data_IF_939312802421
#
_entry.id   IF_939312802421
#
_cell.length_a   1.000
_cell.length_b   1.000
_cell.length_c   1.000
_cell.angle_alpha   90.00
_cell.angle_beta   90.00
_cell.angle_gamma   90.00
#
_symmetry.space_group_name_H-M   'P 1'
#
loop_
_entity.id
_entity.type
_entity.pdbx_description
1 polymer ?
#
# COMPACT_ATOMS: atom_id res chain seq x y z
N UNK A 1 -5.06 -9.47 -15.48
CA UNK A 1 -5.23 -9.16 -14.24
C UNK A 1 -4.19 -9.64 -13.09
N UNK A 2 -4.57 -10.83 -12.61
CA UNK A 2 -3.99 -11.81 -11.82
C UNK A 2 -2.40 -11.81 -11.91
N UNK A 3 -1.73 -12.14 -12.81
CA UNK A 3 -0.23 -12.06 -12.99
C UNK A 3 0.35 -10.86 -12.74
N UNK A 4 -0.06 -9.68 -13.51
CA UNK A 4 0.32 -8.46 -13.09
C UNK A 4 0.26 -7.86 -11.26
N UNK A 5 -0.71 -8.72 -11.26
CA UNK A 5 -0.95 -8.32 -9.35
C UNK A 5 0.41 -9.23 -8.67
N UNK A 6 0.59 -10.17 -9.49
CA UNK A 6 1.65 -11.32 -8.55
C UNK A 6 3.41 -10.46 -9.20
N UNK A 7 3.44 -10.33 -10.31
CA UNK A 7 4.73 -9.66 -10.93
C UNK A 7 4.49 -8.19 -9.82
N UNK A 8 3.57 -7.40 -9.53
CA UNK A 8 3.60 -6.29 -9.07
C UNK A 8 4.14 -7.10 -7.34
N UNK A 9 3.29 -7.92 -6.84
CA UNK A 9 3.71 -8.27 -5.36
C UNK A 9 5.09 -8.53 -5.51
N UNK A 10 6.19 -9.47 -6.27
CA UNK A 10 7.14 -9.89 -6.24
C UNK A 10 8.48 -8.80 -6.55
N UNK A 11 7.68 -8.04 -7.49
CA UNK A 11 8.82 -6.79 -7.32
C UNK A 11 8.65 -5.93 -5.99
N UNK A 12 7.70 -5.90 -5.29
CA UNK A 12 7.64 -4.95 -4.26
C UNK A 12 8.39 -5.57 -3.06
N UNK A 13 8.35 -6.69 -3.21
CA UNK A 13 9.28 -7.89 -2.46
C UNK A 13 10.86 -7.19 -2.84
N UNK A 14 11.26 -7.23 -3.68
CA UNK A 14 12.80 -6.85 -4.20
C UNK A 14 12.87 -5.34 -3.60
N UNK A 15 12.10 -4.82 -3.89
CA UNK A 15 11.95 -3.01 -2.98
C UNK A 15 12.29 -3.04 -1.89
N UNK A 16 12.25 -4.04 -0.87
CA UNK A 16 12.44 -4.54 0.62
C UNK A 16 13.86 -4.69 0.72
N UNK A 17 14.35 -5.04 -0.16
CA UNK A 17 16.01 -5.23 -0.26
C UNK A 17 16.71 -3.77 -0.46
N UNK A 18 15.94 -3.11 -0.97
CA UNK A 18 16.45 -1.82 -1.29
C UNK A 18 16.67 -0.75 -0.31
N UNK A 19 15.38 -1.02 0.54
CA UNK A 19 14.90 -0.43 1.71
C UNK A 19 16.29 -0.26 2.73
N UNK A 20 16.26 -1.44 3.10
CA UNK A 20 17.21 -2.18 3.87
C UNK A 20 18.81 -1.49 3.87
N UNK A 21 19.64 -1.13 2.45
CA UNK A 21 20.58 -0.91 1.78
C UNK A 21 20.62 0.54 2.16
N UNK A 22 19.52 1.10 2.28
CA UNK A 22 19.22 2.64 2.59
C UNK A 22 19.36 2.88 4.16
N UNK A 23 21.26 3.65 3.97
CA UNK A 23 21.65 4.50 5.13
C UNK A 23 20.89 5.68 5.80
N UNK A 24 20.25 6.20 4.87
CA UNK A 24 20.01 7.55 5.05
C UNK A 24 18.32 7.31 5.89
N UNK A 25 17.65 7.84 6.86
CA UNK A 25 16.34 8.10 7.52
C UNK A 25 15.57 8.78 6.20
N UNK A 26 16.05 10.12 5.62
CA UNK A 26 15.70 10.54 4.72
C UNK A 26 15.38 9.95 3.64
N UNK A 27 16.52 8.98 2.80
CA UNK A 27 15.90 7.89 1.85
C UNK A 27 14.90 6.89 2.01
N UNK A 28 14.97 6.26 3.46
CA UNK A 28 13.90 5.80 4.01
C UNK A 28 12.38 5.81 3.60
N UNK A 29 12.46 7.19 4.18
CA UNK A 29 10.71 7.94 4.83
C UNK A 29 10.30 8.13 3.37
N UNK A 30 11.46 9.07 2.13
CA UNK A 30 10.65 9.30 1.10
C UNK A 30 10.65 8.30 -0.16
N UNK A 31 11.39 6.81 -0.03
CA UNK A 31 11.09 5.15 -0.28
C UNK A 31 9.42 5.17 0.14
N UNK A 32 8.88 5.13 1.60
CA UNK A 32 7.53 5.14 1.97
C UNK A 32 6.74 5.87 1.48
N UNK A 33 7.26 6.99 1.96
CA UNK A 33 5.88 8.33 0.82
C UNK A 33 5.95 7.89 -0.28
N UNK A 34 6.50 7.73 -1.17
CA UNK A 34 6.46 7.55 -2.46
C UNK A 34 5.66 6.36 -2.69
N UNK A 35 5.87 4.87 -2.19
CA UNK A 35 4.85 3.88 -2.04
C UNK A 35 3.79 4.01 -1.91
N UNK A 36 3.64 5.03 -0.79
CA UNK A 36 2.21 4.79 -0.22
C UNK A 36 1.50 6.17 -1.81
N UNK A 37 2.33 7.45 -2.04
CA UNK A 37 1.86 8.15 -3.12
C UNK A 37 1.56 7.44 -4.15
N UNK A 38 2.07 6.65 -4.76
CA UNK A 38 2.08 5.82 -5.91
C UNK A 38 0.71 4.56 -5.61
N UNK A 39 0.83 4.16 -4.70
CA UNK A 39 -0.33 3.32 -4.69
C UNK A 39 -2.07 4.53 -4.47
N UNK A 40 -1.74 5.08 -3.81
CA UNK A 40 -3.14 6.39 -3.55
C UNK A 40 -3.61 6.78 -5.22
N UNK A 41 -2.30 7.14 -5.77
CA UNK A 41 -2.55 7.47 -7.19
C UNK A 41 -2.70 6.52 -8.57
N UNK A 42 -2.81 5.16 -7.84
CA UNK A 42 -2.80 3.81 -9.08
C UNK A 42 -4.33 4.07 -8.69
N UNK A 43 -4.76 3.78 -7.35
CA UNK A 43 -6.26 3.49 -7.19
C UNK A 43 -7.01 4.40 -7.50
N UNK A 44 -6.80 5.69 -7.12
CA UNK A 44 -7.78 6.57 -8.07
C UNK A 44 -7.41 6.59 -9.67
N UNK A 45 -6.70 5.89 -10.15
CA UNK A 45 -6.46 5.63 -11.63
C UNK A 45 -7.51 4.55 -11.78
N UNK A 46 -7.55 3.62 -11.34
CA UNK A 46 -8.88 2.69 -11.21
C UNK A 46 -9.77 2.89 -11.46
N UNK A 47 -10.02 4.11 -10.17
CA UNK A 47 -11.19 4.22 -9.97
C UNK A 47 -11.96 5.32 -11.75
N UNK A 48 -10.87 6.20 -11.78
CA UNK A 48 -11.23 6.62 -13.30
C UNK A 48 -11.14 5.62 -14.48
N UNK A 49 -10.73 4.81 -14.94
CA UNK A 49 -10.99 3.63 -15.15
C UNK A 49 -12.31 3.27 -15.35
N UNK A 50 -13.19 2.77 -14.37
CA UNK A 50 -14.22 2.76 -14.39
C UNK A 50 -15.47 3.93 -14.81
N UNK A 51 -15.28 4.88 -15.06
CA UNK A 51 -16.14 6.44 -15.11
C UNK A 51 -16.58 5.85 -16.26
N UNK A 52 -17.89 6.11 -16.60
CA UNK A 52 -18.20 6.12 -18.32
C UNK A 52 -17.76 7.22 -18.90
N UNK A 53 -17.69 8.29 -18.49
CA UNK A 53 -17.05 9.40 -19.40
C UNK A 53 -15.73 8.74 -20.26
N UNK A 54 -14.49 8.41 -19.12
CA UNK A 54 -13.26 7.75 -19.37
C UNK A 54 -13.32 6.93 -20.34
N UNK A 55 -13.95 5.75 -20.12
CA UNK A 55 -14.52 4.74 -20.70
C UNK A 55 -15.07 5.03 -22.18
N UNK A 56 -15.71 5.65 -22.30
CA UNK A 56 -15.92 6.32 -24.00
C UNK A 56 -14.75 7.25 -24.48
N UNK A 57 -13.97 7.70 -23.93
CA UNK A 57 -13.02 8.38 -24.49
C UNK A 57 -12.11 7.88 -24.88
N UNK A 58 -11.61 6.47 -24.57
CA UNK A 58 -10.59 5.68 -24.87
C UNK A 58 -11.12 4.21 -25.40
N UNK A 59 -10.21 3.53 -26.02
CA UNK A 59 -10.55 1.94 -26.78
C UNK A 59 -10.69 1.27 -25.15
N UNK A 60 -11.19 -0.05 -25.32
CA UNK A 60 -11.25 -0.81 -24.42
C UNK A 60 -10.05 -1.69 -24.06
N UNK A 61 -9.03 -1.74 -24.67
CA UNK A 61 -8.12 -2.03 -24.79
C UNK A 61 -6.49 -1.63 -24.02
N UNK A 62 -6.52 0.42 -24.44
CA UNK A 62 -6.26 1.60 -23.43
C UNK A 62 -6.50 1.22 -21.91
N UNK A 63 -7.99 1.11 -21.74
CA UNK A 63 -8.42 1.00 -20.62
C UNK A 63 -7.99 -0.57 -19.74
N UNK A 64 -7.70 -1.49 -20.18
CA UNK A 64 -7.46 -2.84 -19.66
C UNK A 64 -5.73 -2.92 -20.07
N UNK A 65 -5.36 -2.55 -20.73
CA UNK A 65 -3.81 -1.80 -20.39
C UNK A 65 -3.59 -1.11 -18.86
N UNK A 66 -4.21 -0.06 -18.59
CA UNK A 66 -4.00 0.84 -17.89
C UNK A 66 -4.54 0.39 -16.36
N UNK A 67 -6.04 -0.50 -16.22
CA UNK A 67 -6.03 -1.54 -15.10
C UNK A 67 -5.22 -2.23 -14.62
N UNK A 68 -5.04 -3.15 -15.76
CA UNK A 68 -3.55 -4.32 -15.23
C UNK A 68 -2.49 -3.50 -14.83
N UNK A 69 -1.56 -2.44 -15.52
CA UNK A 69 -0.34 -1.69 -14.78
C UNK A 69 -0.87 -1.21 -13.52
N UNK A 70 -1.94 -0.40 -13.02
CA UNK A 70 -1.89 0.27 -12.05
C UNK A 70 -2.28 -0.69 -10.85
N UNK A 71 -2.83 -1.94 -11.07
CA UNK A 71 -3.54 -2.83 -9.97
C UNK A 71 -1.89 -3.55 -9.65
N UNK A 72 -0.78 -3.58 -10.69
CA UNK A 72 0.50 -4.44 -10.37
C UNK A 72 1.08 -3.13 -9.89
N UNK A 73 0.88 -1.91 -9.76
CA UNK A 73 1.77 -0.67 -9.42
C UNK A 73 1.24 -0.75 -8.06
N UNK A 74 -0.45 -1.55 -7.47
CA UNK A 74 -0.48 -0.97 -5.86
C UNK A 74 -0.20 -2.34 -5.48
N UNK A 75 -0.01 -3.83 -5.99
CA UNK A 75 0.35 -4.53 -5.63
C UNK A 75 2.02 -4.70 -5.35
N UNK A 76 2.64 -4.22 -5.87
CA UNK A 76 3.90 -3.74 -5.63
C UNK A 76 4.21 -2.66 -4.28
N UNK A 77 3.48 -2.05 -4.52
CA UNK A 77 3.52 -0.70 -3.19
C UNK A 77 2.92 -1.14 -1.74
N UNK A 78 2.01 -1.97 -2.04
CA UNK A 78 1.30 -2.55 -0.73
C UNK A 78 1.87 -3.77 -0.48
N UNK A 79 2.57 -4.72 -1.23
CA UNK A 79 3.65 -5.76 -0.93
C UNK A 79 4.72 -5.41 0.03
N UNK A 80 5.43 -4.48 -0.71
CA UNK A 80 6.64 -3.72 0.10
C UNK A 80 6.34 -3.15 1.74
N UNK A 81 5.29 -2.46 1.95
CA UNK A 81 4.31 -1.57 3.09
C UNK A 81 4.24 -2.77 4.04
N UNK A 82 3.53 -4.14 3.52
CA UNK A 82 2.80 -5.32 4.61
C UNK A 82 4.33 -5.84 5.08
N UNK A 83 5.05 -6.21 4.60
CA UNK A 83 6.12 -7.01 4.66
C UNK A 83 7.08 -6.71 5.46
N UNK A 84 7.64 -4.77 5.17
CA UNK A 84 8.69 -4.33 5.69
C UNK A 84 8.60 -3.71 7.08
N UNK A 85 7.59 -2.83 7.29
CA UNK A 85 7.15 -2.46 8.05
C UNK A 85 6.81 -2.27 9.91
N UNK A 86 5.85 -3.61 9.76
CA UNK A 86 5.46 -4.01 10.72
C UNK A 86 6.39 -4.78 11.62
N UNK A 87 7.64 -5.13 10.49
CA UNK A 87 9.58 -5.97 10.70
C UNK A 87 9.68 -4.84 11.56
N UNK A 88 10.25 -4.07 10.92
CA UNK A 88 10.86 -2.69 11.52
C UNK A 88 10.28 -2.17 12.44
N UNK A 89 9.72 -1.87 12.82
CA UNK A 89 8.45 -1.09 13.81
C UNK A 89 8.76 -2.03 14.64
N UNK A 90 8.48 -3.55 15.29
CA UNK A 90 8.64 -4.65 15.96
C UNK A 90 9.88 -4.72 16.53
N UNK A 91 10.66 -4.74 15.74
CA UNK A 91 12.26 -5.28 15.69
C UNK A 91 12.87 -4.05 16.92
N UNK A 92 12.46 -2.74 16.01
CA UNK A 92 12.94 -1.43 17.11
C UNK A 92 12.89 -1.19 17.92
N UNK A 93 10.89 -1.15 18.57
CA UNK A 93 10.23 -1.01 19.57
C UNK A 93 10.71 -1.56 20.64
N UNK A 94 10.59 -3.03 19.80
CA UNK A 94 9.98 -4.33 21.11
C UNK A 94 10.96 -5.16 20.76
N UNK A 95 12.54 -4.68 20.72
CA UNK A 95 13.70 -6.29 20.43
C UNK A 95 13.16 -7.09 21.46
N UNK A 96 12.94 -7.43 22.92
CA UNK A 96 12.61 -8.66 23.34
C UNK A 96 11.71 -9.50 23.25
N UNK A 97 10.74 -8.75 22.52
CA UNK A 97 9.35 -8.98 22.35
C UNK A 97 8.81 -9.05 20.95
N UNK A 98 9.41 -8.98 19.52
CA UNK A 98 9.61 -8.88 18.63
C UNK A 98 8.19 -9.21 18.01
N UNK A 99 8.00 -10.62 18.18
CA UNK A 99 7.15 -11.91 17.39
C UNK A 99 5.82 -11.33 17.89
N UNK A 100 5.92 -10.71 19.36
CA UNK A 100 4.54 -11.14 19.66
C UNK A 100 4.13 -9.49 19.31
N UNK A 101 5.11 -8.60 19.51
CA UNK A 101 4.40 -7.40 18.76
C UNK A 101 4.02 -7.32 17.24
N UNK A 102 4.67 -8.09 16.69
CA UNK A 102 4.66 -8.46 15.40
C UNK A 102 2.94 -9.12 15.17
N UNK A 103 3.23 -10.15 15.81
CA UNK A 103 1.71 -10.52 15.50
C UNK A 103 0.54 -9.96 16.14
N UNK A 104 0.73 -8.99 17.25
CA UNK A 104 -0.29 -8.26 17.82
C UNK A 104 -1.01 -6.95 16.24
N UNK A 105 -0.01 -6.87 15.90
CA UNK A 105 0.40 -5.61 14.54
C UNK A 105 -0.62 -6.46 13.43
N UNK A 106 -0.56 -7.63 13.14
CA UNK A 106 -0.94 -8.60 11.62
C UNK A 106 -2.17 -8.56 12.07
N UNK A 107 -2.26 -9.39 13.87
CA UNK A 107 -3.77 -9.25 13.93
C UNK A 107 -5.09 -7.87 14.06
N UNK A 108 -4.36 -6.83 14.23
CA UNK A 108 -5.27 -5.50 14.63
C UNK A 108 -5.34 -5.21 12.94
N UNK A 109 -4.01 -5.80 12.23
CA UNK A 109 -4.18 -5.33 10.80
C UNK A 109 -5.14 -5.77 10.05
N UNK A 110 -5.34 -7.52 10.67
CA UNK A 110 -6.46 -8.49 10.01
C UNK A 110 -7.76 -7.40 10.44
N UNK A 111 -8.42 -7.30 11.36
CA UNK A 111 -9.79 -6.72 12.07
C UNK A 111 -9.73 -5.69 11.58
N UNK A 112 -8.70 -4.24 10.78
CA UNK A 112 -8.79 -3.50 10.44
C UNK A 112 -9.36 -3.60 8.77
N UNK A 113 -8.73 -4.19 8.31
CA UNK A 113 -8.51 -4.68 6.63
C UNK A 113 -10.08 -5.08 6.59
N UNK A 114 -10.78 -6.12 7.49
CA UNK A 114 -12.16 -6.98 7.36
C UNK A 114 -13.00 -5.48 7.78
N UNK A 115 -13.16 -5.00 8.40
CA UNK A 115 -13.98 -3.31 8.74
C UNK A 115 -14.25 -2.76 6.80
N UNK A 116 -12.50 -2.58 6.61
CA UNK A 116 -12.67 -1.44 5.42
C UNK A 116 -13.21 -2.89 4.57
N UNK A 117 -12.86 -3.72 4.38
CA UNK A 117 -13.58 -4.91 3.06
C UNK A 117 -15.05 -4.95 2.93
N UNK A 118 -15.42 -5.31 4.67
CA UNK A 118 -16.93 -5.06 4.86
C UNK A 118 -17.42 -3.76 4.16
N UNK A 119 -16.57 -2.45 4.81
CA UNK A 119 -17.31 -1.32 3.99
C UNK A 119 -17.49 -1.32 2.65
N UNK A 120 -16.06 -1.81 1.69
CA UNK A 120 -15.97 -1.64 0.48
C UNK A 120 -16.88 -2.32 -0.12
N UNK A 121 -17.29 -3.61 -0.05
CA UNK A 121 -18.57 -4.47 -0.31
C UNK A 121 -19.93 -3.78 -0.22
N UNK A 122 -20.27 -2.87 0.35
CA UNK A 122 -21.05 -2.21 0.88
C UNK A 122 -21.29 -1.08 -0.55
N UNK A 123 -20.00 -0.24 -0.38
CA UNK A 123 -20.17 0.83 -1.09
C UNK A 123 -20.06 0.23 -2.93
N UNK A 124 -19.51 -0.87 -2.80
CA UNK A 124 -19.22 -1.81 -4.26
C UNK A 124 -20.79 -2.24 -5.08
N UNK A 125 -21.48 -2.77 -4.08
CA UNK A 125 -23.42 -2.94 -4.13
C UNK A 125 -24.33 -1.65 -4.25
N UNK A 126 -23.49 -0.60 -3.94
CA UNK A 126 -24.30 0.32 -4.05
C UNK A 126 -24.14 1.29 -5.06
N UNK A 127 -22.44 1.42 -5.41
CA UNK A 127 -22.36 2.29 -6.35
C UNK A 127 -21.50 2.38 -7.24
N UNK A 128 -21.39 0.84 -7.54
CA UNK A 128 -20.05 0.51 -8.11
C UNK A 128 -18.65 0.21 -8.00
N UNK A 129 -18.08 -0.21 -9.14
CA UNK A 129 -16.41 -0.46 -8.73
C UNK A 129 -15.55 1.06 -9.12
N UNK A 130 -16.31 1.61 -9.63
CA UNK A 130 -15.32 3.16 -9.45
C UNK A 130 -15.44 3.79 -7.76
N UNK A 131 -16.53 3.69 -7.32
CA UNK A 131 -16.61 4.00 -5.88
C UNK A 131 -16.06 3.46 -5.08
N UNK A 132 -15.57 2.12 -5.24
CA UNK A 132 -15.29 1.12 -4.38
C UNK A 132 -13.59 1.37 -4.45
N UNK A 133 -12.56 1.83 -5.56
CA UNK A 133 -11.67 2.42 -5.51
C UNK A 133 -11.15 3.05 -5.45
N UNK A 134 -12.29 4.30 -5.39
CA UNK A 134 -12.39 5.81 -4.91
C UNK A 134 -11.96 5.96 -3.64
N UNK A 135 -13.05 4.86 -2.81
CA UNK A 135 -12.93 4.60 -1.30
C UNK A 135 -11.58 3.85 -0.77
N UNK A 136 -10.83 2.97 -1.59
CA UNK A 136 -9.87 2.65 -1.15
C UNK A 136 -8.82 3.61 -1.57
N UNK A 137 -9.02 4.14 -2.42
CA UNK A 137 -7.52 5.36 -2.46
C UNK A 137 -7.64 6.31 -1.37
N UNK A 138 -8.83 6.66 -0.90
CA UNK A 138 -8.91 7.34 0.20
C UNK A 138 -8.26 6.92 1.07
N UNK A 139 -8.41 5.96 1.82
CA UNK A 139 -7.95 5.05 2.82
C UNK A 139 -6.23 4.73 2.74
N UNK A 140 -6.10 4.35 1.31
CA UNK A 140 -3.95 4.53 0.99
C UNK A 140 -3.69 5.95 1.11
N UNK A 141 -4.38 6.43 1.00
CA UNK A 141 -4.09 8.04 0.86
C UNK A 141 -3.76 8.85 2.82
N UNK A 142 -4.88 8.34 3.43
CA UNK A 142 -4.82 8.99 4.49
C UNK A 142 -4.47 7.77 5.80
N UNK A 143 -4.00 6.41 5.39
CA UNK A 143 -3.20 5.30 5.83
C UNK A 143 -1.78 6.07 5.64
N UNK A 144 -1.51 6.46 4.49
CA UNK A 144 -0.15 6.45 3.63
C UNK A 144 0.71 7.65 4.64
N UNK A 145 -0.45 9.03 4.76
CA UNK A 145 0.39 9.87 5.37
C UNK A 145 0.56 10.30 6.63
N UNK A 146 -0.71 8.80 7.76
CA UNK A 146 -0.57 8.75 8.89
C UNK A 146 0.84 8.03 9.34
N UNK A 147 0.71 7.04 7.93
CA UNK A 147 2.21 5.76 8.35
C UNK A 147 3.41 6.50 7.91
N UNK A 148 3.31 7.94 6.95
CA UNK A 148 4.46 8.37 7.06
C UNK A 148 5.58 9.26 8.44
N UNK A 149 4.05 9.81 9.03
CA UNK A 149 4.55 10.94 10.39
C UNK A 149 4.81 9.30 11.71
N UNK A 150 4.15 8.29 11.48
CA UNK A 150 4.35 7.28 12.46
C UNK A 150 5.53 6.77 12.41
N UNK A 151 6.40 6.39 11.06
CA UNK A 151 7.73 5.85 10.93
C UNK A 151 8.56 6.46 11.32
N UNK A 152 8.55 8.04 10.93
CA UNK A 152 9.77 8.97 10.97
C UNK A 152 10.62 8.60 12.74
N UNK A 153 10.10 8.34 13.74
CA UNK A 153 10.54 8.25 14.83
C UNK A 153 11.01 6.82 14.77
N UNK A 154 10.59 5.96 14.50
CA UNK A 154 10.79 4.41 14.37
C UNK A 154 11.88 4.41 13.84
N UNK A 155 12.49 5.32 12.38
CA UNK A 155 13.51 5.12 11.36
C UNK A 155 14.58 5.79 12.12
N UNK A 156 14.67 6.99 13.07
CA UNK A 156 15.23 7.27 13.71
C UNK A 156 15.98 6.43 15.09
N UNK A 157 15.31 5.73 15.97
CA UNK A 157 15.69 4.88 16.61
C UNK A 157 16.04 4.13 15.72
N UNK A 158 16.03 3.34 14.96
CA UNK A 158 16.52 2.16 13.99
C UNK A 158 17.96 2.70 13.75
N UNK A 159 17.95 3.89 13.23
CA UNK A 159 19.17 4.54 12.67
C UNK A 159 20.60 4.65 14.13
N UNK A 160 20.00 4.79 15.44
CA UNK A 160 21.18 4.81 16.56
C UNK A 160 21.32 3.46 17.02
N UNK A 161 20.63 2.34 16.42
CA UNK A 161 21.20 1.05 17.37
C UNK A 161 22.10 0.18 16.06
N UNK A 162 22.18 1.27 15.21
CA UNK A 162 23.13 0.66 14.01
C UNK A 162 24.09 1.17 14.34
#
# INVERSE_FOLDING_TARGET
LTSSVTIGFVIGLFRGTIFSKLDSVKGKLNMIRNSYVVAGLSTFGLAACGVKTVTNMFSANVILAAATLLSGFIATSVSFQFYQLPNLMSTTLFPESSSVALSLTDAVGFLVTAGVMGFSSLVLGSFGWSAAWAFMAIIFSMGGATMVHAMRPILIEAAKRK
#
